data_IF_709254086233
#
_entry.id   IF_709254086233
#
_cell.length_a   1.000
_cell.length_b   1.000
_cell.length_c   1.000
_cell.angle_alpha   90.00
_cell.angle_beta   90.00
_cell.angle_gamma   90.00
#
_symmetry.space_group_name_H-M   'P 1'
#
loop_
_entity.id
_entity.type
_entity.pdbx_description
1 polymer ?
#
# COMPACT_ATOMS: atom_id res chain seq x y z
N UNK A 1 16.00 -34.38 20.70
CA UNK A 1 16.83 -33.12 19.93
C UNK A 1 15.87 -32.90 18.79
N UNK A 2 14.61 -32.64 18.57
CA UNK A 2 13.72 -32.24 17.59
C UNK A 2 12.66 -31.25 17.66
N UNK A 3 13.02 -30.33 18.58
CA UNK A 3 11.77 -29.69 19.14
C UNK A 3 12.60 -28.07 18.29
N UNK A 4 13.56 -27.88 18.24
CA UNK A 4 13.97 -26.48 17.55
C UNK A 4 13.68 -26.32 16.09
N UNK A 5 13.29 -27.36 15.22
CA UNK A 5 13.39 -27.50 14.09
C UNK A 5 11.32 -27.33 13.47
N UNK A 6 10.74 -27.86 14.37
CA UNK A 6 9.49 -27.59 14.22
C UNK A 6 8.59 -25.96 14.15
N UNK A 7 9.30 -25.54 15.23
CA UNK A 7 9.21 -24.09 15.28
C UNK A 7 10.01 -22.64 14.28
N UNK A 8 10.69 -23.31 13.92
CA UNK A 8 10.90 -22.41 12.67
C UNK A 8 10.46 -22.71 11.38
N UNK A 9 10.16 -23.87 10.89
CA UNK A 9 9.01 -23.94 9.88
C UNK A 9 7.53 -23.58 10.51
N UNK A 10 6.58 -23.36 11.19
CA UNK A 10 6.07 -23.00 11.84
C UNK A 10 6.10 -20.96 11.75
N UNK A 11 7.19 -20.85 11.79
CA UNK A 11 7.63 -19.21 11.94
C UNK A 11 7.84 -18.72 10.06
N UNK A 12 8.48 -19.95 9.98
CA UNK A 12 8.81 -19.18 8.37
C UNK A 12 7.33 -19.47 7.78
N UNK A 13 6.66 -19.72 8.07
CA UNK A 13 4.83 -20.24 7.25
C UNK A 13 3.83 -18.85 7.78
N UNK A 14 4.17 -18.65 8.77
CA UNK A 14 3.76 -17.29 9.10
C UNK A 14 4.31 -16.22 8.79
N UNK A 15 5.48 -16.26 8.59
CA UNK A 15 6.08 -14.56 7.93
C UNK A 15 5.54 -14.88 6.59
N UNK A 16 5.72 -15.90 5.67
CA UNK A 16 5.38 -16.38 4.79
C UNK A 16 3.43 -15.64 4.16
N UNK A 17 2.93 -16.00 5.22
CA UNK A 17 1.26 -15.62 5.00
C UNK A 17 1.36 -14.14 5.45
N UNK A 18 2.21 -13.47 6.37
CA UNK A 18 2.22 -12.05 6.81
C UNK A 18 2.56 -11.26 5.23
N UNK A 19 3.43 -11.59 4.71
CA UNK A 19 4.34 -10.91 3.67
C UNK A 19 3.66 -11.17 2.16
N UNK A 20 2.64 -12.17 2.24
CA UNK A 20 1.85 -11.89 0.86
C UNK A 20 0.51 -11.48 1.35
N UNK A 21 0.27 -11.13 2.46
CA UNK A 21 -1.17 -10.61 2.79
C UNK A 21 -0.92 -8.86 2.46
N UNK A 22 0.82 -8.18 2.72
CA UNK A 22 1.26 -7.28 2.69
C UNK A 22 1.57 -6.98 0.76
N UNK A 23 1.85 -8.01 0.03
CA UNK A 23 1.89 -7.60 -0.75
C UNK A 23 0.62 -7.72 -2.26
N UNK A 24 -0.60 -8.70 -1.18
CA UNK A 24 -1.84 -7.87 -1.79
C UNK A 24 -1.93 -6.65 -1.96
N UNK A 25 -2.19 -6.62 -0.71
CA UNK A 25 -2.57 -4.95 -0.09
C UNK A 25 -1.30 -3.78 -1.22
N UNK A 26 -0.44 -3.65 -1.49
CA UNK A 26 0.38 -3.16 -1.93
C UNK A 26 0.44 -3.05 -3.30
N UNK A 27 -0.19 -4.22 -3.68
CA UNK A 27 -0.75 -4.44 -5.36
C UNK A 27 -2.02 -3.58 -5.66
N UNK A 28 -3.04 -3.59 -4.62
CA UNK A 28 -4.15 -2.83 -4.85
C UNK A 28 -3.63 -1.55 -4.45
N UNK A 29 -3.32 -0.86 -3.95
CA UNK A 29 -2.77 0.15 -3.07
C UNK A 29 -2.14 0.99 -4.25
N UNK A 30 -1.10 0.14 -4.79
CA UNK A 30 -0.22 0.47 -6.61
C UNK A 30 -1.50 0.61 -7.67
N UNK A 31 -1.77 -0.08 -7.80
CA UNK A 31 -3.20 0.00 -9.16
C UNK A 31 -4.34 1.77 -8.54
N UNK A 32 -4.25 1.07 -7.50
CA UNK A 32 -5.19 2.70 -7.23
C UNK A 32 -5.26 4.00 -7.33
N UNK A 33 -3.45 4.14 -6.91
CA UNK A 33 -3.12 5.46 -7.08
C UNK A 33 -2.71 6.05 -8.73
N UNK A 34 -2.29 4.55 -9.44
CA UNK A 34 -2.04 4.62 -10.73
C UNK A 34 -3.65 4.82 -11.46
N UNK A 35 -4.60 4.36 -11.00
CA UNK A 35 -5.76 4.83 -11.71
C UNK A 35 -6.28 5.98 -11.73
N UNK A 36 -5.92 6.36 -10.22
CA UNK A 36 -6.48 7.58 -9.81
C UNK A 36 -6.07 8.81 -10.23
N UNK A 37 -4.13 8.97 -10.68
CA UNK A 37 -3.70 9.81 -11.64
C UNK A 37 -4.36 9.77 -13.20
N UNK A 38 -4.08 8.65 -13.44
CA UNK A 38 -4.84 8.57 -14.78
C UNK A 38 -6.06 9.47 -14.66
N UNK A 39 -7.19 9.08 -13.42
CA UNK A 39 -8.69 9.12 -13.96
C UNK A 39 -8.53 11.20 -13.65
N UNK A 40 -7.72 11.50 -13.24
CA UNK A 40 -7.36 13.13 -12.89
C UNK A 40 -7.03 13.99 -14.16
N UNK A 41 -6.34 13.35 -14.89
CA UNK A 41 -5.47 13.93 -15.86
C UNK A 41 -4.63 15.02 -15.64
N UNK A 42 -4.20 16.66 -16.32
CA UNK A 42 -3.44 17.19 -16.03
C UNK A 42 -3.88 18.30 -14.71
N UNK A 43 -4.64 17.52 -13.64
CA UNK A 43 -5.19 18.19 -12.89
C UNK A 43 -4.26 18.71 -11.09
N UNK A 44 -3.41 19.38 -10.53
CA UNK A 44 -3.04 19.76 -9.54
C UNK A 44 -2.60 18.75 -8.87
N UNK A 45 -3.80 17.99 -8.24
CA UNK A 45 -3.77 16.69 -7.69
C UNK A 45 -3.19 15.17 -8.39
N UNK A 46 -3.49 15.35 -9.40
CA UNK A 46 -2.76 14.53 -10.41
C UNK A 46 -0.78 14.60 -10.07
N UNK A 47 -0.51 15.90 -10.45
CA UNK A 47 0.77 16.00 -10.42
C UNK A 47 0.96 15.62 -9.04
N UNK A 48 0.38 16.13 -7.77
CA UNK A 48 1.28 16.03 -6.54
C UNK A 48 1.15 14.15 -6.49
N UNK A 49 0.41 13.46 -7.07
CA UNK A 49 -0.08 11.62 -6.88
C UNK A 49 1.44 11.12 -7.32
N UNK A 50 1.52 11.87 -8.38
CA UNK A 50 2.55 11.27 -10.18
C UNK A 50 4.04 10.56 -8.73
N UNK A 51 4.33 10.94 -8.19
CA UNK A 51 5.80 11.22 -7.55
C UNK A 51 5.39 9.69 -6.33
N UNK A 52 4.53 10.02 -5.45
CA UNK A 52 3.48 8.93 -4.29
C UNK A 52 3.56 7.49 -5.00
N UNK A 53 2.42 7.69 -6.45
CA UNK A 53 2.36 6.86 -7.37
C UNK A 53 3.65 5.23 -7.90
N UNK A 54 5.21 6.58 -8.01
CA UNK A 54 6.01 5.56 -8.36
C UNK A 54 6.80 5.32 -7.12
N UNK A 55 7.06 5.98 -6.02
CA UNK A 55 7.21 5.64 -4.37
C UNK A 55 6.57 4.10 -4.49
N UNK A 56 5.16 4.16 -4.25
CA UNK A 56 4.49 3.16 -4.18
C UNK A 56 4.98 1.96 -4.29
N UNK A 57 4.84 1.82 -5.89
CA UNK A 57 5.02 1.09 -7.12
C UNK A 57 6.63 0.46 -6.54
N UNK A 58 7.62 1.04 -6.07
CA UNK A 58 9.01 1.16 -5.93
C UNK A 58 8.87 0.26 -4.60
N UNK A 59 7.94 0.84 -3.47
CA UNK A 59 7.83 -0.18 -2.22
C UNK A 59 7.41 -1.13 -2.62
N UNK A 60 6.76 -1.62 -3.39
CA UNK A 60 6.10 -3.10 -3.31
C UNK A 60 7.33 -3.46 -4.33
N UNK A 61 8.06 -3.37 -5.55
CA UNK A 61 9.10 -3.88 -5.91
C UNK A 61 10.20 -4.14 -4.65
N UNK A 62 10.58 -3.40 -3.35
CA UNK A 62 11.17 -3.60 -2.58
C UNK A 62 10.96 -4.41 -1.36
N UNK A 63 9.70 -4.98 -1.80
CA UNK A 63 8.92 -6.58 -0.92
C UNK A 63 9.35 -7.43 -1.19
N UNK A 64 8.86 -7.37 -2.72
CA UNK A 64 8.91 -8.60 -3.32
C UNK A 64 10.60 -9.23 -3.56
N UNK A 65 11.42 -8.37 -3.58
CA UNK A 65 13.03 -8.11 -3.22
C UNK A 65 13.25 -8.95 -1.36
N UNK A 66 12.67 -8.39 -1.13
CA UNK A 66 12.70 -8.60 0.75
C UNK A 66 12.40 -10.39 0.62
N UNK A 67 11.16 -10.35 -0.13
CA UNK A 67 10.33 -12.01 0.07
C UNK A 67 11.40 -13.02 -0.27
N UNK A 68 12.07 -12.49 -1.94
CA UNK A 68 13.07 -13.80 -2.44
C UNK A 68 14.37 -13.57 -1.32
N UNK A 69 14.88 -12.91 -0.93
CA UNK A 69 15.75 -12.93 0.18
C UNK A 69 15.73 -13.23 1.14
N UNK A 70 14.32 -14.09 1.70
CA UNK A 70 13.74 -14.15 2.92
C UNK A 70 13.50 -16.07 2.51
N UNK A 71 13.60 -16.00 0.98
CA UNK A 71 13.28 -17.13 0.43
C UNK A 71 11.32 -17.79 0.64
N UNK A 72 10.77 -16.29 0.51
CA UNK A 72 9.19 -16.49 0.61
C UNK A 72 8.63 -16.60 -0.86
N UNK A 73 8.08 -17.35 -1.35
CA UNK A 73 7.91 -17.06 -2.62
C UNK A 73 6.63 -16.02 -2.37
N UNK A 74 6.64 -15.31 -3.63
CA UNK A 74 5.19 -14.67 -3.91
C UNK A 74 4.01 -15.19 -4.28
N UNK A 75 3.24 -15.59 -3.68
CA UNK A 75 2.25 -16.24 -3.58
C UNK A 75 0.97 -15.70 -4.73
N UNK A 76 0.43 -16.05 -5.77
CA UNK A 76 -0.13 -15.36 -6.56
C UNK A 76 -1.81 -15.54 -6.30
N UNK A 77 -2.01 -16.50 -5.64
CA UNK A 77 -3.19 -17.09 -5.59
C UNK A 77 -4.27 -16.19 -5.17
N UNK A 78 -4.13 -15.30 -4.99
CA UNK A 78 -5.47 -13.82 -4.84
C UNK A 78 -5.47 -12.72 -5.45
N UNK A 79 -4.66 -12.48 -6.31
CA UNK A 79 -3.83 -11.58 -6.90
C UNK A 79 -5.56 -11.13 -7.99
N UNK A 80 -6.33 -12.25 -8.52
CA UNK A 80 -7.47 -12.52 -9.19
C UNK A 80 -8.49 -12.17 -8.36
N UNK A 81 -8.70 -12.64 -7.50
CA UNK A 81 -10.24 -13.04 -6.67
C UNK A 81 -10.82 -11.94 -6.37
N UNK A 82 -9.46 -10.67 -5.90
CA UNK A 82 -9.73 -9.80 -5.05
C UNK A 82 -10.02 -8.32 -6.16
N UNK A 83 -9.69 -8.50 -7.43
CA UNK A 83 -9.71 -7.68 -8.31
C UNK A 83 -11.48 -7.58 -8.69
N UNK A 84 -12.28 -8.98 -8.53
CA UNK A 84 -13.33 -8.94 -8.91
C UNK A 84 -14.75 -8.49 -7.98
N UNK A 85 -14.24 -8.55 -6.47
CA UNK A 85 -15.47 -7.92 -5.85
C UNK A 85 -15.19 -6.95 -5.32
N UNK A 86 -13.94 -5.92 -4.89
CA UNK A 86 -13.87 -4.33 -4.81
C UNK A 86 -14.60 -3.50 -5.93
N UNK A 87 -14.60 -4.18 -7.31
CA UNK A 87 -15.14 -3.65 -8.34
C UNK A 87 -16.90 -3.40 -8.47
N UNK A 88 -17.24 -4.36 -7.64
CA UNK A 88 -19.36 -4.77 -7.63
C UNK A 88 -19.84 -4.01 -6.24
N UNK A 89 -18.83 -3.19 -5.35
CA UNK A 89 -19.62 -3.10 -3.93
C UNK A 89 -19.73 -1.47 -3.70
N UNK A 90 -18.88 -1.03 -4.28
CA UNK A 90 -18.50 0.59 -3.47
C UNK A 90 -18.36 1.75 -4.32
N UNK A 91 -18.21 1.35 -5.58
CA UNK A 91 -17.91 2.35 -6.79
C UNK A 91 -19.12 3.04 -7.35
N UNK A 92 -20.50 2.21 -7.18
CA UNK A 92 -21.38 2.87 -7.91
C UNK A 92 -22.51 3.63 -7.29
N UNK A 93 -22.02 5.13 -7.55
CA UNK A 93 -22.88 6.27 -7.88
C UNK A 93 -23.78 5.77 -8.57
N UNK A 94 -24.97 5.44 -8.57
CA UNK A 94 -26.10 5.40 -9.13
C UNK A 94 -26.06 6.23 -10.66
N UNK A 95 -25.35 6.16 -11.49
CA UNK A 95 -25.81 5.94 -13.06
C UNK A 95 -26.14 7.22 -13.74
N UNK A 96 -25.78 8.90 -12.83
CA UNK A 96 -26.26 9.84 -13.34
C UNK A 96 -25.69 11.23 -12.33
N UNK A 97 -24.29 11.51 -13.44
CA UNK A 97 -24.07 12.69 -12.71
C UNK A 97 -22.44 12.73 -13.48
N UNK A 98 -22.62 13.61 -14.53
CA UNK A 98 -21.46 13.94 -15.77
C UNK A 98 -20.33 14.59 -14.60
N UNK A 99 -19.84 14.16 -13.71
CA UNK A 99 -19.08 15.06 -12.66
C UNK A 99 -18.43 14.14 -11.38
N UNK A 100 -17.31 14.10 -11.26
CA UNK A 100 -16.66 13.06 -10.09
C UNK A 100 -17.28 13.82 -8.85
N UNK A 101 -17.88 13.06 -8.31
CA UNK A 101 -17.77 14.16 -6.46
C UNK A 101 -16.73 14.40 -6.07
N UNK A 102 -16.58 15.57 -5.16
CA UNK A 102 -15.22 16.32 -4.45
C UNK A 102 -14.86 15.35 -3.56
N UNK A 103 -16.20 14.57 -2.70
CA UNK A 103 -15.99 13.67 -1.86
C UNK A 103 -15.30 12.40 -2.19
N UNK A 104 -15.68 12.01 -3.67
CA UNK A 104 -14.76 10.60 -3.57
C UNK A 104 -13.07 11.06 -3.95
N UNK A 105 -12.53 12.26 -4.40
CA UNK A 105 -10.73 12.13 -4.07
C UNK A 105 -10.37 12.39 -2.51
N UNK A 106 -11.37 12.67 -1.87
CA UNK A 106 -11.28 12.51 -0.31
C UNK A 106 -11.09 11.17 -0.05
N UNK A 107 -12.32 10.44 -0.12
CA UNK A 107 -12.28 8.84 0.18
C UNK A 107 -11.02 8.01 -0.52
N UNK A 108 -10.64 8.14 -1.44
CA UNK A 108 -9.36 7.86 -2.43
C UNK A 108 -8.40 8.06 -1.13
N UNK A 109 -7.87 9.13 -0.85
CA UNK A 109 -6.76 9.86 0.05
C UNK A 109 -7.03 9.07 0.99
N UNK A 110 -8.02 9.01 1.81
CA UNK A 110 -7.97 7.92 3.01
C UNK A 110 -7.60 6.38 3.03
N UNK A 111 -7.80 5.73 1.72
CA UNK A 111 -7.62 4.78 1.28
C UNK A 111 -6.05 4.68 0.96
N UNK A 112 -5.55 5.47 0.41
CA UNK A 112 -4.53 5.37 0.19
C UNK A 112 -3.50 5.54 1.28
N UNK A 113 -3.72 6.19 2.56
CA UNK A 113 -3.35 6.76 3.91
C UNK A 113 -3.10 5.09 4.23
N UNK A 114 -4.52 4.70 4.61
CA UNK A 114 -4.57 3.54 4.89
C UNK A 114 -3.34 2.23 4.60
N UNK A 115 -3.21 2.38 2.96
CA UNK A 115 -2.38 1.66 2.58
C UNK A 115 -0.70 1.85 3.10
N UNK A 116 -0.94 3.03 2.99
CA UNK A 116 0.68 3.75 3.34
C UNK A 116 0.89 3.09 4.86
N UNK A 117 0.31 3.08 5.78
CA UNK A 117 -0.01 3.15 7.16
C UNK A 117 0.41 1.13 7.67
N UNK A 118 -0.18 0.65 6.44
CA UNK A 118 -0.66 -0.79 6.51
C UNK A 118 1.12 -1.03 6.15
N UNK A 119 1.38 -0.66 4.72
CA UNK A 119 2.81 -1.21 4.28
C UNK A 119 4.06 -0.36 5.59
N UNK A 120 3.86 0.36 5.56
CA UNK A 120 4.91 1.40 7.25
C UNK A 120 4.84 -0.13 8.68
N UNK A 121 3.64 -0.44 8.74
CA UNK A 121 4.11 -1.40 9.58
C UNK A 121 4.23 -2.30 9.31
N UNK A 122 4.18 -3.11 8.09
CA UNK A 122 4.95 -4.02 7.42
C UNK A 122 6.33 -4.19 7.67
N UNK A 123 7.16 -2.42 6.76
CA UNK A 123 8.34 -2.32 7.04
C UNK A 123 9.00 -1.99 8.64
N UNK A 124 8.46 -1.65 9.21
CA UNK A 124 8.96 -1.75 10.93
C UNK A 124 8.74 -3.05 11.57
N UNK A 125 7.89 -3.87 11.17
CA UNK A 125 7.88 -5.14 11.68
C UNK A 125 9.37 -6.05 11.02
N UNK A 126 9.65 -5.90 10.07
CA UNK A 126 10.48 -6.49 9.14
C UNK A 126 12.11 -5.73 10.00
N UNK A 127 11.91 -4.17 10.02
CA UNK A 127 12.87 -3.69 10.35
C UNK A 127 13.56 -4.14 12.49
N UNK A 128 12.52 -4.96 13.05
CA UNK A 128 12.68 -5.81 14.24
C UNK A 128 13.26 -6.91 13.86
N UNK A 129 12.60 -7.60 12.56
CA UNK A 129 13.38 -8.86 12.51
C UNK A 129 14.65 -8.89 12.02
N UNK A 130 15.06 -7.88 11.54
CA UNK A 130 16.71 -7.37 10.78
C UNK A 130 17.76 -7.46 12.48
N UNK A 131 17.20 -7.47 13.56
CA UNK A 131 17.91 -7.68 14.84
C UNK A 131 18.30 -8.93 14.79
N UNK A 132 17.83 -10.01 14.45
CA UNK A 132 18.15 -11.72 14.57
C UNK A 132 17.69 -12.46 13.01
N UNK A 133 17.52 -11.96 12.04
CA UNK A 133 17.83 -12.11 10.97
C UNK A 133 18.61 -11.26 9.92
N UNK A 134 19.87 -11.64 9.37
CA UNK A 134 20.70 -11.40 8.75
C UNK A 134 20.53 -10.93 7.39
N UNK A 135 19.58 -11.63 6.85
CA UNK A 135 19.27 -11.10 5.71
C UNK A 135 18.35 -10.02 5.09
N UNK A 136 18.14 -9.43 6.12
CA UNK A 136 17.25 -8.05 6.51
C UNK A 136 18.39 -7.42 6.16
N UNK A 137 18.08 -5.97 5.57
CA UNK A 137 19.16 -4.70 5.77
C UNK A 137 18.42 -3.69 6.55
N UNK A 138 19.27 -3.60 7.75
CA UNK A 138 18.37 -2.15 8.39
C UNK A 138 18.18 -1.00 7.72
N UNK A 139 19.12 -0.89 7.09
CA UNK A 139 18.99 0.80 6.44
C UNK A 139 18.16 0.68 5.55
N UNK A 140 17.98 -0.14 4.54
CA UNK A 140 17.33 -0.34 3.04
C UNK A 140 15.50 0.03 4.08
N UNK A 141 15.54 -0.90 5.49
CA UNK A 141 14.36 -1.15 6.10
C UNK A 141 13.79 0.63 6.55
N UNK A 142 14.91 1.39 7.15
CA UNK A 142 14.89 2.13 7.52
C UNK A 142 14.39 3.83 6.88
N UNK A 143 14.73 3.60 5.63
CA UNK A 143 14.56 4.23 4.34
C UNK A 143 13.26 4.13 4.13
N UNK A 144 12.59 2.95 3.59
CA UNK A 144 11.40 2.30 3.58
C UNK A 144 10.44 2.79 4.54
N UNK A 145 10.56 3.41 5.72
CA UNK A 145 9.47 3.39 6.83
C UNK A 145 9.72 5.32 6.71
N UNK A 146 11.27 5.79 6.32
CA UNK A 146 11.05 7.28 6.17
C UNK A 146 10.26 7.48 5.31
N UNK A 147 10.35 7.00 3.86
CA UNK A 147 9.66 7.16 2.82
C UNK A 147 8.22 7.31 2.99
N UNK A 148 7.63 5.91 3.45
CA UNK A 148 6.49 5.68 4.04
C UNK A 148 5.78 6.86 4.65
N UNK A 149 6.43 7.50 5.89
CA UNK A 149 6.21 8.91 6.46
C UNK A 149 6.14 10.01 5.83
N UNK A 150 6.95 9.91 4.83
CA UNK A 150 6.83 11.57 4.27
C UNK A 150 6.21 11.13 2.76
N UNK A 151 5.36 10.27 2.34
CA UNK A 151 3.98 9.71 1.52
C UNK A 151 2.59 10.39 2.56
N UNK A 152 2.30 10.04 3.45
CA UNK A 152 1.47 9.86 4.77
C UNK A 152 1.05 11.31 4.85
N UNK A 153 2.23 12.40 5.09
CA UNK A 153 2.48 13.91 5.43
C UNK A 153 1.39 14.20 4.03
N UNK A 154 2.07 13.95 2.82
CA UNK A 154 1.72 14.64 1.92
C UNK A 154 -0.01 14.34 1.33
N UNK A 155 -0.01 12.64 1.80
CA UNK A 155 -1.51 12.20 1.46
C UNK A 155 -2.37 12.93 2.48
N UNK A 156 -1.76 13.19 3.58
CA UNK A 156 -3.01 14.31 4.73
C UNK A 156 -2.95 15.66 4.17
N UNK A 157 -1.88 15.98 3.96
CA UNK A 157 -2.03 17.35 3.63
C UNK A 157 -3.38 17.76 2.30
N UNK A 158 -2.99 16.90 1.23
CA UNK A 158 -3.94 16.88 0.43
C UNK A 158 -5.19 16.50 0.39
N UNK A 159 -5.29 15.75 1.74
CA UNK A 159 -6.54 14.64 1.92
C UNK A 159 -7.44 15.73 2.72
N UNK A 160 -6.49 16.81 3.39
CA UNK A 160 -7.44 17.90 4.30
C UNK A 160 -7.71 18.88 3.55
N UNK A 161 -7.05 19.44 2.15
CA UNK A 161 -7.11 20.33 1.33
C UNK A 161 -8.47 20.32 0.54
N UNK A 162 -8.16 19.00 0.11
CA UNK A 162 -9.65 18.82 -0.78
C UNK A 162 -11.00 18.37 -0.21
N UNK A 163 -11.19 17.92 1.81
CA UNK A 163 -11.87 17.60 2.38
C UNK A 163 -12.69 19.20 2.58
N UNK A 164 -11.59 20.14 2.63
CA UNK A 164 -11.75 21.64 2.91
C UNK A 164 -12.76 22.60 2.09
N UNK A 165 -12.18 21.83 0.47
CA UNK A 165 -12.76 22.40 -0.40
C UNK A 165 -14.41 22.16 -0.84
N UNK A 166 -14.60 20.37 -0.65
CA UNK A 166 -15.66 20.17 -0.50
C UNK A 166 -16.66 20.31 0.33
N UNK A 167 -16.08 20.72 1.41
CA UNK A 167 -17.26 21.08 2.21
C UNK A 167 -17.75 22.31 2.49
N UNK A 168 -16.74 23.32 1.79
CA UNK A 168 -17.42 25.14 1.62
C UNK A 168 -17.91 25.36 0.48
N UNK A 169 -17.88 24.18 -0.09
CA UNK A 169 -18.77 24.24 -1.72
C UNK A 169 -19.98 24.17 -1.40
N UNK A 170 -20.90 23.85 -0.16
CA UNK A 170 -22.19 23.88 0.15
C UNK A 170 -22.81 25.35 0.62
#
# INVERSE_FOLDING_TARGET
MGTRNAGRGARTDLLGIYLNDHLAGSTVGSRRIHYMVRALGDSPLAEALRPIAGEIAQDRASLLDIMSRLGVPARRYKILAAETAERAGRLKPNGRLVRRSPLTSVVELEFLQLGVEGKAAGWRMLRRLAESDGRLDRQQLDELIERARRQLRTLEELRLEHAEKALRAR
#
